data_IF_694734561825
#
_entry.id   IF_694734561825
#
_cell.length_a   1.000
_cell.length_b   1.000
_cell.length_c   1.000
_cell.angle_alpha   90.00
_cell.angle_beta   90.00
_cell.angle_gamma   90.00
#
_symmetry.space_group_name_H-M   'P 1'
#
loop_
_entity.id
_entity.type
_entity.pdbx_description
1 polymer ?
#
# COMPACT_ATOMS: atom_id res chain seq x y z
N UNK A 1 20.06 46.10 29.23
CA UNK A 1 19.21 45.34 29.99
C UNK A 1 18.22 45.05 28.36
N UNK A 2 18.29 44.56 27.52
CA UNK A 2 17.22 43.96 26.52
C UNK A 2 17.93 42.45 26.08
N UNK A 3 16.73 41.70 26.31
CA UNK A 3 16.69 40.29 26.10
C UNK A 3 16.78 39.84 24.98
N UNK A 4 17.67 38.51 24.82
CA UNK A 4 17.36 37.84 23.17
C UNK A 4 16.43 37.36 23.64
N UNK A 5 15.43 36.76 22.16
CA UNK A 5 14.79 35.43 22.21
C UNK A 5 15.07 35.40 20.35
N UNK A 6 15.33 34.39 19.78
CA UNK A 6 15.20 33.99 18.64
C UNK A 6 14.37 33.31 18.87
N UNK A 7 13.03 33.37 17.86
CA UNK A 7 12.34 32.66 17.32
C UNK A 7 12.82 31.19 16.84
N UNK A 8 12.14 30.13 17.59
CA UNK A 8 12.46 28.67 17.59
C UNK A 8 11.62 28.54 16.26
N UNK A 9 12.10 28.13 14.94
CA UNK A 9 11.24 27.54 14.34
C UNK A 9 11.87 25.73 13.44
N UNK A 10 11.00 25.43 15.18
CA UNK A 10 10.61 24.24 14.68
C UNK A 10 9.56 23.68 13.94
N UNK A 11 9.53 23.21 13.14
CA UNK A 11 8.22 22.26 12.58
C UNK A 11 9.07 21.24 11.51
N UNK A 12 10.01 20.56 12.27
CA UNK A 12 10.62 19.20 11.49
C UNK A 12 9.12 18.77 11.52
N UNK A 13 9.03 18.29 10.35
CA UNK A 13 7.51 17.44 10.11
C UNK A 13 7.98 16.03 10.63
N UNK A 14 7.22 15.33 11.57
CA UNK A 14 7.35 14.02 11.83
C UNK A 14 7.09 13.08 11.17
N UNK A 15 7.78 12.80 9.74
CA UNK A 15 7.82 11.99 9.35
C UNK A 15 8.83 11.12 9.53
N UNK A 16 9.13 9.79 9.65
CA UNK A 16 9.77 9.12 9.70
C UNK A 16 10.97 9.35 8.37
N UNK A 17 12.49 9.80 8.57
CA UNK A 17 13.35 9.67 7.56
C UNK A 17 13.41 8.38 6.83
N UNK A 18 12.70 8.02 5.61
CA UNK A 18 13.16 6.83 5.27
C UNK A 18 14.47 6.53 5.11
N UNK A 19 15.15 5.99 5.39
CA UNK A 19 16.61 5.95 5.76
C UNK A 19 16.54 4.47 4.77
N UNK A 20 17.23 4.97 3.62
CA UNK A 20 17.28 3.40 2.39
C UNK A 20 18.09 2.69 3.15
N UNK A 21 17.62 1.16 3.70
CA UNK A 21 18.27 -0.04 3.71
C UNK A 21 19.51 -0.28 2.66
N UNK A 22 20.52 -0.35 2.45
CA UNK A 22 21.44 -0.51 1.70
C UNK A 22 21.01 -1.93 1.41
N UNK A 23 20.57 -2.38 0.49
CA UNK A 23 19.86 -3.75 0.12
C UNK A 23 20.40 -4.07 -1.04
N UNK A 24 21.88 -4.87 -1.25
CA UNK A 24 22.14 -5.69 -2.29
C UNK A 24 20.92 -7.12 -2.26
N UNK A 25 20.48 -6.41 -3.60
CA UNK A 25 19.16 -7.34 -4.02
C UNK A 25 19.81 -8.59 -4.35
N UNK A 26 19.70 -9.79 -3.57
CA UNK A 26 20.15 -11.00 -3.77
C UNK A 26 18.73 -11.47 -4.59
N UNK A 27 18.21 -11.51 -5.72
CA UNK A 27 17.94 -12.22 -6.53
C UNK A 27 17.50 -13.73 -6.28
N UNK A 28 16.19 -14.07 -6.11
CA UNK A 28 15.97 -14.95 -5.33
C UNK A 28 15.06 -15.47 -5.91
N UNK A 29 15.28 -16.37 -7.49
CA UNK A 29 14.07 -16.61 -8.43
C UNK A 29 13.79 -18.39 -7.60
N UNK A 30 12.80 -18.35 -6.88
CA UNK A 30 11.95 -19.71 -7.19
C UNK A 30 11.16 -20.33 -8.04
N UNK A 31 11.35 -21.98 -7.74
CA UNK A 31 10.67 -22.45 -9.05
C UNK A 31 9.04 -22.16 -9.17
N UNK A 32 8.26 -21.70 -9.92
CA UNK A 32 6.88 -21.51 -10.39
C UNK A 32 6.92 -22.78 -11.00
N UNK A 33 5.64 -23.63 -10.06
CA UNK A 33 5.10 -24.57 -10.91
C UNK A 33 4.05 -24.30 -11.49
N UNK A 34 3.63 -23.98 -12.60
CA UNK A 34 2.51 -24.06 -13.32
C UNK A 34 1.52 -24.98 -13.09
N UNK A 35 1.41 -26.03 -12.29
CA UNK A 35 0.08 -26.93 -11.81
C UNK A 35 -0.58 -25.53 -10.81
N UNK A 36 -1.83 -25.44 -11.51
CA UNK A 36 -3.02 -24.44 -11.04
C UNK A 36 -3.56 -25.61 -9.63
N UNK A 37 -3.10 -25.30 -8.02
CA UNK A 37 -3.40 -26.07 -7.48
C UNK A 37 -4.80 -25.80 -6.94
N UNK A 38 -5.90 -26.98 -7.20
CA UNK A 38 -7.25 -26.40 -6.65
C UNK A 38 -6.93 -25.52 -5.54
N UNK A 39 -7.92 -25.25 -5.03
CA UNK A 39 -8.16 -24.94 -3.57
C UNK A 39 -9.09 -26.40 -2.87
N UNK A 40 -9.33 -27.53 -3.62
CA UNK A 40 -10.31 -28.65 -3.32
C UNK A 40 -9.57 -29.51 -3.96
N UNK A 41 -9.98 -31.42 -4.11
CA UNK A 41 -9.34 -32.15 -5.00
C UNK A 41 -8.54 -32.44 -5.26
N UNK A 42 -7.51 -32.97 -5.92
CA UNK A 42 -6.16 -32.68 -6.58
C UNK A 42 -6.50 -33.44 -7.64
N UNK A 43 -6.54 -33.24 -8.75
CA UNK A 43 -6.46 -33.82 -9.99
C UNK A 43 -4.98 -34.08 -10.79
N UNK A 44 -4.06 -35.58 -10.90
CA UNK A 44 -3.00 -35.72 -10.85
C UNK A 44 -2.91 -35.70 -12.35
N UNK A 45 -2.38 -34.24 -13.12
CA UNK A 45 -1.62 -34.04 -14.20
C UNK A 45 -0.18 -33.64 -14.12
N UNK A 46 0.57 -34.16 -14.73
CA UNK A 46 2.30 -33.94 -14.96
C UNK A 46 2.36 -32.18 -15.18
N UNK A 47 3.41 -31.92 -14.40
CA UNK A 47 3.73 -29.84 -14.57
C UNK A 47 4.95 -30.09 -15.44
N UNK A 48 4.42 -29.14 -16.25
CA UNK A 48 5.58 -28.75 -16.65
C UNK A 48 6.39 -27.48 -15.72
N UNK A 49 7.13 -27.27 -15.88
CA UNK A 49 8.00 -26.38 -14.71
C UNK A 49 8.26 -24.78 -15.71
N UNK A 50 7.87 -23.77 -15.14
CA UNK A 50 8.29 -22.53 -16.13
C UNK A 50 9.29 -21.78 -15.66
N UNK A 51 9.62 -20.73 -16.03
CA UNK A 51 10.43 -19.18 -15.49
C UNK A 51 10.26 -19.27 -14.47
N UNK A 52 11.25 -19.41 -13.50
CA UNK A 52 10.71 -19.16 -11.93
C UNK A 52 10.11 -17.47 -11.82
N UNK A 53 9.78 -17.58 -10.31
CA UNK A 53 8.90 -16.36 -10.32
C UNK A 53 9.94 -15.72 -8.84
N UNK A 54 10.57 -14.26 -9.19
CA UNK A 54 10.52 -13.46 -7.66
C UNK A 54 9.26 -12.85 -7.41
N UNK A 55 9.33 -13.16 -5.87
CA UNK A 55 7.82 -12.28 -5.33
C UNK A 55 8.35 -10.61 -5.62
N UNK A 56 9.76 -10.03 -5.42
CA UNK A 56 9.67 -8.57 -5.68
C UNK A 56 9.19 -8.53 -6.87
N UNK A 57 10.34 -9.21 -8.22
CA UNK A 57 9.71 -8.54 -9.87
C UNK A 57 8.39 -8.47 -10.13
N UNK A 58 7.52 -9.52 -9.39
CA UNK A 58 5.65 -9.98 -9.20
C UNK A 58 5.25 -8.45 -8.86
N UNK A 59 5.70 -8.11 -7.97
CA UNK A 59 5.00 -6.61 -6.96
C UNK A 59 5.55 -5.29 -7.34
N UNK A 60 6.88 -5.73 -7.65
CA UNK A 60 7.59 -4.16 -7.19
C UNK A 60 8.01 -3.79 -8.33
N UNK A 61 7.06 -3.45 -9.29
CA UNK A 61 7.71 -2.37 -10.81
C UNK A 61 8.94 -1.58 -10.45
N UNK A 62 8.80 -0.85 -9.35
CA UNK A 62 9.98 0.22 -9.49
C UNK A 62 11.10 0.22 -7.67
N UNK A 63 11.60 -0.17 -7.69
CA UNK A 63 12.23 -0.79 -6.29
C UNK A 63 12.54 0.88 -5.79
N UNK A 64 12.67 1.76 -6.27
CA UNK A 64 13.12 3.37 -6.23
C UNK A 64 11.87 4.07 -5.11
N UNK A 65 10.69 3.39 -5.77
CA UNK A 65 9.74 4.35 -5.41
C UNK A 65 8.43 3.19 -4.65
N UNK A 66 9.08 2.41 -4.30
CA UNK A 66 8.11 1.43 -3.73
C UNK A 66 8.34 1.12 -2.21
N UNK A 67 7.23 1.02 -1.50
CA UNK A 67 7.44 0.68 0.22
C UNK A 67 6.04 0.33 0.46
N UNK A 68 6.68 -0.70 1.56
CA UNK A 68 5.46 -1.53 2.14
C UNK A 68 5.21 -1.26 3.55
N UNK A 69 3.67 -1.47 3.73
CA UNK A 69 2.86 -1.05 4.51
C UNK A 69 2.49 -1.73 5.83
N UNK A 70 2.51 -1.93 6.81
CA UNK A 70 1.60 -2.95 7.53
C UNK A 70 0.09 -2.46 7.95
N UNK A 71 -1.19 -3.21 7.28
CA UNK A 71 -2.66 -2.98 7.69
C UNK A 71 -2.70 -3.45 9.39
N UNK A 72 -3.59 -1.88 9.43
CA UNK A 72 -4.16 -2.00 10.84
C UNK A 72 -5.88 -2.24 10.38
N UNK A 73 -6.53 -3.24 10.89
CA UNK A 73 -8.02 -2.72 11.03
C UNK A 73 -8.78 -3.31 9.47
N UNK A 74 -10.40 -3.45 9.54
CA UNK A 74 -10.57 -4.29 8.34
C UNK A 74 -11.38 -3.37 7.43
N UNK A 75 -11.35 -2.17 7.36
CA UNK A 75 -12.15 -1.24 6.33
C UNK A 75 -12.01 -1.81 4.88
N UNK A 76 -11.08 -2.38 4.35
CA UNK A 76 -10.57 -3.03 2.95
C UNK A 76 -10.56 -4.26 2.74
N UNK A 77 -11.56 -5.33 3.29
CA UNK A 77 -11.92 -6.51 3.56
C UNK A 77 -12.23 -6.76 2.20
N UNK A 78 -13.68 -6.35 1.55
CA UNK A 78 -13.63 -6.45 0.06
C UNK A 78 -12.98 -6.17 -0.87
N UNK A 79 -11.95 -5.44 -0.37
CA UNK A 79 -10.55 -5.35 -1.32
C UNK A 79 -9.68 -7.13 -1.14
N UNK A 80 -9.82 -7.29 -0.23
CA UNK A 80 -9.62 -8.57 0.19
C UNK A 80 -7.57 -8.36 1.11
N UNK A 81 -8.08 -7.00 1.50
CA UNK A 81 -6.79 -6.64 2.14
C UNK A 81 -7.26 -6.60 3.82
N UNK A 82 -6.59 -7.70 4.33
CA UNK A 82 -6.97 -7.67 6.18
C UNK A 82 -6.33 -7.46 7.02
N UNK A 83 -6.61 -7.30 8.44
CA UNK A 83 -6.03 -6.98 9.30
C UNK A 83 -4.14 -7.79 9.37
N UNK A 84 -3.31 -6.86 9.44
CA UNK A 84 -2.14 -7.29 9.67
C UNK A 84 -1.18 -7.65 8.42
N UNK A 85 -1.86 -7.85 7.16
CA UNK A 85 -1.14 -7.62 5.58
C UNK A 85 -0.01 -7.00 5.66
N UNK A 86 1.09 -7.25 4.59
CA UNK A 86 1.63 -5.87 4.39
C UNK A 86 1.08 -5.52 2.83
N UNK A 87 0.88 -4.42 2.75
CA UNK A 87 0.68 -3.42 1.47
C UNK A 87 2.01 -3.34 0.63
N UNK A 88 1.67 -3.43 -0.75
CA UNK A 88 2.82 -3.14 -1.63
C UNK A 88 2.42 -1.39 -2.14
N UNK A 89 3.21 -0.60 -1.87
CA UNK A 89 2.36 0.79 -2.38
C UNK A 89 3.66 1.51 -3.24
N UNK A 90 3.14 1.96 -4.60
CA UNK A 90 4.31 2.91 -5.17
C UNK A 90 3.98 3.85 -5.58
N UNK A 91 4.50 5.03 -5.19
CA UNK A 91 4.46 6.30 -5.42
C UNK A 91 4.79 7.00 -6.62
N UNK A 92 5.40 6.50 -7.79
CA UNK A 92 5.89 6.13 -8.97
C UNK A 92 4.15 6.78 -9.80
N UNK A 93 2.92 5.52 -9.45
CA UNK A 93 2.15 5.93 -10.02
C UNK A 93 0.95 7.00 -9.58
N UNK A 94 0.60 7.67 -10.88
CA UNK A 94 -0.49 8.59 -10.61
C UNK A 94 -1.86 8.39 -10.40
N UNK A 95 -2.38 8.94 -9.01
CA UNK A 95 -3.39 8.36 -8.58
C UNK A 95 -4.37 8.21 -9.46
N UNK A 96 -5.57 7.36 -9.93
CA UNK A 96 -6.95 7.36 -10.77
C UNK A 96 -7.96 7.40 -10.05
N UNK A 97 -8.99 7.69 -10.70
CA UNK A 97 -10.84 6.80 -10.14
C UNK A 97 -10.38 5.29 -9.53
N UNK A 98 -11.03 4.94 -9.20
CA UNK A 98 -11.33 3.41 -8.82
C UNK A 98 -10.30 2.60 -8.04
N UNK A 99 -8.28 3.15 -7.99
CA UNK A 99 -7.49 2.95 -7.38
C UNK A 99 -7.90 2.65 -5.94
N UNK A 100 -7.05 2.12 -5.32
CA UNK A 100 -6.92 1.85 -4.21
C UNK A 100 -5.60 2.40 -3.96
N UNK A 101 -5.67 3.11 -2.44
CA UNK A 101 -4.81 4.28 -2.51
C UNK A 101 -4.20 4.47 -1.23
N UNK A 102 -2.93 4.70 -0.87
CA UNK A 102 -2.58 5.16 0.62
C UNK A 102 -2.91 6.53 0.60
N UNK A 103 -3.55 7.02 1.31
CA UNK A 103 -3.96 8.94 1.70
C UNK A 103 -3.64 9.03 2.95
N UNK A 104 -3.03 10.43 2.53
CA UNK A 104 -2.90 11.26 4.60
C UNK A 104 -3.60 12.00 4.50
N UNK A 105 -4.55 12.39 5.46
CA UNK A 105 -6.02 13.21 6.22
C UNK A 105 -5.83 13.62 6.90
N UNK A 106 -5.40 15.12 7.20
CA UNK A 106 -5.27 16.00 8.37
C UNK A 106 -4.32 14.98 9.30
N UNK A 107 -3.00 14.89 8.34
CA UNK A 107 -2.13 14.14 9.01
C UNK A 107 -1.99 12.80 9.00
N UNK A 108 -2.93 11.79 9.39
CA UNK A 108 -3.03 10.42 9.50
C UNK A 108 -3.64 9.48 8.54
N UNK A 109 -2.59 8.09 8.22
CA UNK A 109 -3.01 6.96 7.05
C UNK A 109 -3.52 6.41 7.05
N UNK A 110 -4.72 6.73 5.50
CA UNK A 110 -5.62 5.46 5.58
C UNK A 110 -5.02 4.93 4.47
N UNK A 111 -6.26 4.07 4.06
CA UNK A 111 -5.95 3.20 3.01
C UNK A 111 -7.81 2.95 2.68
N UNK A 112 -7.78 3.57 1.20
CA UNK A 112 -9.16 3.77 1.02
C UNK A 112 -9.23 3.26 -1.05
N UNK A 113 -10.22 3.51 -1.20
CA UNK A 113 -10.61 3.26 -2.70
C UNK A 113 -10.98 4.94 -2.95
N UNK A 114 -9.98 5.57 -4.01
CA UNK A 114 -10.24 6.89 -4.29
C UNK A 114 -11.11 6.91 -5.45
N UNK A 115 -12.39 7.82 -5.40
CA UNK A 115 -13.22 7.91 -6.10
C UNK A 115 -12.99 9.53 -6.52
N UNK A 116 -12.85 9.51 -7.67
CA UNK A 116 -12.24 11.14 -7.85
C UNK A 116 -13.45 11.14 -9.75
N UNK A 117 -14.31 11.80 -9.39
CA UNK A 117 -15.37 11.82 -10.35
C UNK A 117 -16.20 13.10 -10.21
N UNK A 118 -16.56 13.94 -11.24
CA UNK A 118 -17.71 15.08 -11.67
C UNK A 118 -17.28 16.27 -10.29
N UNK A 119 -16.03 16.77 -10.44
CA UNK A 119 -15.17 17.55 -9.41
C UNK A 119 -14.99 17.47 -7.92
N UNK A 120 -15.91 16.09 -7.47
CA UNK A 120 -15.99 16.01 -5.99
C UNK A 120 -14.48 14.44 -5.78
N UNK A 121 -14.14 14.55 -4.91
CA UNK A 121 -13.04 13.19 -3.96
C UNK A 121 -13.34 12.90 -3.09
N UNK A 122 -13.80 11.54 -3.13
CA UNK A 122 -14.35 10.93 -1.55
C UNK A 122 -13.32 9.79 -1.94
N UNK A 123 -13.52 9.07 -0.92
CA UNK A 123 -12.40 7.99 -0.29
C UNK A 123 -13.23 6.85 0.21
N UNK A 124 -13.34 5.60 0.25
CA UNK A 124 -14.09 5.16 -0.09
C UNK A 124 -13.79 3.46 0.73
N UNK A 125 -14.17 2.95 1.54
CA UNK A 125 -13.91 1.41 2.66
C UNK A 125 -14.52 0.56 1.65
N UNK A 126 -13.56 -0.61 1.47
CA UNK A 126 -14.22 -1.46 1.00
C UNK A 126 -15.01 -2.73 2.24
N UNK A 127 -16.22 -2.07 2.81
CA UNK A 127 -16.56 -2.89 3.93
C UNK A 127 -17.57 -1.74 3.86
N UNK A 128 -18.91 -2.22 4.03
CA UNK A 128 -20.38 -1.55 4.08
C UNK A 128 -20.40 -1.00 5.90
N UNK A 129 -19.61 -1.69 6.62
CA UNK A 129 -19.92 -1.03 7.56
C UNK A 129 -18.77 0.53 7.89
N UNK A 130 -18.44 0.45 7.50
CA UNK A 130 -17.56 2.17 7.21
C UNK A 130 -18.52 2.93 5.74
N UNK A 131 -18.66 4.23 6.21
CA UNK A 131 -19.40 4.94 5.23
C UNK A 131 -18.18 6.44 4.72
N UNK A 132 -18.32 6.24 3.16
CA UNK A 132 -17.17 7.04 2.42
C UNK A 132 -16.94 8.03 3.54
N UNK A 133 -16.15 8.22 2.92
CA UNK A 133 -15.29 9.86 3.92
C UNK A 133 -15.20 11.26 2.85
N UNK A 134 -15.91 12.08 2.83
CA UNK A 134 -16.17 13.42 2.08
C UNK A 134 -15.36 14.17 2.72
N UNK A 135 -14.52 14.82 2.14
CA UNK A 135 -13.65 15.87 2.31
C UNK A 135 -14.43 17.08 2.42
N UNK A 136 -13.97 17.75 3.21
CA UNK A 136 -14.83 19.12 3.80
C UNK A 136 -13.59 20.32 3.38
N UNK A 137 -13.86 21.68 3.27
CA UNK A 137 -13.83 22.64 2.61
C UNK A 137 -11.82 22.75 3.31
N UNK A 138 -11.61 22.23 4.88
CA UNK A 138 -10.29 22.32 5.54
C UNK A 138 -10.25 21.02 5.79
N UNK A 139 -10.45 19.96 4.82
CA UNK A 139 -9.42 18.74 5.36
C UNK A 139 -8.30 18.48 4.18
N UNK A 140 -7.36 18.42 4.83
CA UNK A 140 -5.95 18.30 3.75
C UNK A 140 -5.47 16.87 3.31
N UNK A 141 -6.32 16.70 2.16
CA UNK A 141 -5.75 15.54 1.62
C UNK A 141 -4.44 15.26 0.76
N UNK A 142 -3.43 14.62 1.14
CA UNK A 142 -2.50 14.02 -0.10
C UNK A 142 -2.39 12.35 0.09
N UNK A 143 -2.40 12.31 -1.79
CA UNK A 143 -2.55 11.07 -1.90
C UNK A 143 -1.23 10.78 -2.07
N UNK A 144 -0.12 9.41 -0.88
CA UNK A 144 0.85 9.21 -0.60
C UNK A 144 1.72 8.34 -1.72
N UNK A 145 0.96 7.29 -2.52
CA UNK A 145 0.84 6.46 -3.14
C UNK A 145 -0.61 5.52 -3.63
N UNK A 146 -0.28 4.63 -4.67
CA UNK A 146 -0.90 3.61 -5.26
C UNK A 146 -0.68 2.28 -4.95
N UNK A 147 -2.00 1.85 -4.01
CA UNK A 147 -1.46 -0.05 -3.31
C UNK A 147 -1.37 -0.56 -5.05
N UNK A 148 -0.15 -1.58 -5.12
CA UNK A 148 -0.12 -2.23 -6.22
C UNK A 148 -0.59 -3.55 -5.66
N UNK A 149 -0.48 -4.17 -4.58
CA UNK A 149 -0.99 -5.61 -3.98
C UNK A 149 -0.39 -5.45 -2.26
N UNK A 150 -0.94 -6.76 -2.16
CA UNK A 150 -1.16 -7.20 -0.80
C UNK A 150 -0.42 -8.53 -0.50
N UNK A 151 0.53 -8.50 0.52
CA UNK A 151 0.85 -10.48 0.74
C UNK A 151 0.80 -10.52 2.17
N UNK A 152 0.19 -11.29 2.27
CA UNK A 152 -0.35 -11.90 3.23
C UNK A 152 0.75 -12.85 4.07
N UNK A 153 0.84 -13.31 5.08
CA UNK A 153 2.02 -14.17 5.85
C UNK A 153 1.56 -15.03 6.99
N UNK A 154 1.34 -15.98 7.04
CA UNK A 154 0.48 -17.39 7.93
C UNK A 154 1.17 -17.73 8.67
N UNK A 155 1.04 -17.55 10.30
CA UNK A 155 1.91 -18.47 11.04
C UNK A 155 2.06 -19.51 10.60
N UNK A 156 2.94 -20.11 10.68
CA UNK A 156 3.86 -21.77 10.61
C UNK A 156 4.53 -22.08 11.83
#
# INVERSE_FOLDING_TARGET
MTIIVPLISTSESTLPRVQRAKLDPSVCILPLLQYRIPAGFPSPAEGYAEKGLDINDYLVRNKASTYFFRVVGDSMVGARIHDGDMLVVDRSIKPKHGHIVLAVINNEYTVKRLYAGNGVIELHAENPAYPPIRLRENDELRVWGVVVGTVARFIV
#
